data_IF_406007530650
#
_entry.id   IF_406007530650
#
_cell.length_a   1.000
_cell.length_b   1.000
_cell.length_c   1.000
_cell.angle_alpha   90.00
_cell.angle_beta   90.00
_cell.angle_gamma   90.00
#
_symmetry.space_group_name_H-M   'P 1'
#
loop_
_entity.id
_entity.type
_entity.pdbx_description
1 polymer ?
#
# COMPACT_ATOMS: atom_id res chain seq x y z
N UNK A 1 -1.22 1.18 24.25
CA UNK A 1 -2.70 1.35 23.89
C UNK A 1 -3.24 2.62 22.89
N UNK A 2 -2.81 3.86 23.18
CA UNK A 2 -2.24 5.03 22.39
C UNK A 2 -1.73 4.66 20.83
N UNK A 3 -0.45 3.83 20.59
CA UNK A 3 0.61 3.85 19.99
C UNK A 3 -0.39 2.97 18.62
N UNK A 4 -0.92 1.62 18.87
CA UNK A 4 -1.59 1.20 18.28
C UNK A 4 -2.66 1.26 17.58
N UNK A 5 -3.95 2.78 18.17
CA UNK A 5 -4.87 2.91 17.90
C UNK A 5 -4.03 4.30 16.61
N UNK A 6 -2.91 4.77 16.31
CA UNK A 6 -2.40 5.83 15.99
C UNK A 6 -1.72 4.72 14.43
N UNK A 7 -1.35 4.06 14.77
CA UNK A 7 -0.89 2.83 13.91
C UNK A 7 -2.27 2.24 12.79
N UNK A 8 -3.58 2.22 13.46
CA UNK A 8 -4.50 1.98 12.70
C UNK A 8 -5.29 3.35 12.42
N UNK A 9 -5.31 4.54 12.86
CA UNK A 9 -5.15 5.75 12.29
C UNK A 9 -4.36 5.47 10.63
N UNK A 10 -2.96 5.46 11.35
CA UNK A 10 -2.03 5.58 10.30
C UNK A 10 -2.51 4.64 8.21
N UNK A 11 -2.67 3.30 8.90
CA UNK A 11 -3.37 2.60 7.87
C UNK A 11 -4.57 3.10 7.19
N UNK A 12 -5.53 3.63 7.94
CA UNK A 12 -6.52 4.07 7.37
C UNK A 12 -6.47 5.38 6.60
N UNK A 13 -5.43 6.34 6.88
CA UNK A 13 -5.19 7.03 6.28
C UNK A 13 -4.44 7.18 4.77
N UNK A 14 -3.48 5.72 4.99
CA UNK A 14 -2.92 5.50 3.91
C UNK A 14 -3.75 4.99 2.50
N UNK A 15 -4.95 3.80 2.84
CA UNK A 15 -6.26 3.64 2.25
C UNK A 15 -6.90 4.45 1.25
N UNK A 16 -7.25 5.84 2.37
CA UNK A 16 -8.47 7.05 2.29
C UNK A 16 -7.11 7.97 1.23
N UNK A 17 -6.25 8.09 1.48
CA UNK A 17 -5.08 9.25 0.63
C UNK A 17 -4.92 8.74 -0.73
N UNK A 18 -4.79 6.84 -0.72
CA UNK A 18 -4.73 6.58 -1.82
C UNK A 18 -5.52 6.42 -3.26
N UNK A 19 -6.92 6.49 -2.20
CA UNK A 19 -8.06 6.39 -2.76
C UNK A 19 -8.88 7.27 -3.53
N UNK A 20 -8.19 8.52 -2.85
CA UNK A 20 -8.25 10.22 -3.28
C UNK A 20 -6.99 10.67 -4.27
N UNK A 21 -5.88 9.78 -4.30
CA UNK A 21 -4.86 10.07 -5.08
C UNK A 21 -4.37 11.75 -4.17
N UNK A 22 -4.45 12.06 -2.86
CA UNK A 22 -3.21 12.72 -2.25
C UNK A 22 -2.28 12.59 -2.19
N UNK A 23 -1.66 12.69 -3.52
CA UNK A 23 -0.10 12.10 -3.42
C UNK A 23 1.10 12.94 -2.11
N UNK A 24 0.17 14.10 -1.41
CA UNK A 24 1.20 15.03 -0.63
C UNK A 24 1.22 14.04 0.55
N UNK A 25 -0.53 14.36 1.32
CA UNK A 25 -0.88 13.55 2.02
C UNK A 25 -0.59 11.95 2.12
N UNK A 26 -0.50 10.57 1.05
CA UNK A 26 0.13 9.75 1.05
C UNK A 26 1.67 9.57 0.75
N UNK A 27 2.68 10.41 0.65
CA UNK A 27 3.60 10.67 1.04
C UNK A 27 4.48 11.08 2.01
N UNK A 28 3.59 11.22 3.20
CA UNK A 28 3.66 11.74 4.36
C UNK A 28 3.31 10.62 5.51
N UNK A 29 2.13 9.41 4.96
CA UNK A 29 2.23 8.50 5.36
C UNK A 29 3.46 7.27 5.91
N UNK A 30 4.36 7.43 4.79
CA UNK A 30 5.81 6.92 4.65
C UNK A 30 6.91 7.47 5.62
N UNK A 31 7.92 6.57 6.27
CA UNK A 31 8.83 7.67 6.60
C UNK A 31 9.85 7.50 5.07
N UNK A 32 10.50 8.71 5.24
CA UNK A 32 11.75 9.17 4.07
C UNK A 32 12.24 7.86 3.04
N UNK A 33 13.11 7.18 3.52
CA UNK A 33 13.64 6.08 3.25
C UNK A 33 13.14 4.46 3.29
N UNK A 34 11.05 4.78 3.30
CA UNK A 34 10.63 3.48 3.34
C UNK A 34 10.93 2.32 2.30
N UNK A 35 10.82 1.40 2.20
CA UNK A 35 11.25 0.09 1.33
C UNK A 35 9.53 -0.20 1.28
N UNK A 36 9.23 -0.34 -0.25
CA UNK A 36 7.82 -0.71 -0.53
C UNK A 36 8.27 -1.59 -1.48
N UNK A 37 7.51 -2.80 -1.39
CA UNK A 37 7.36 -3.98 -2.03
C UNK A 37 6.04 -4.79 -2.57
N UNK A 38 5.54 -4.30 -4.03
CA UNK A 38 4.68 -4.34 -4.42
C UNK A 38 4.57 -5.18 -5.89
N UNK A 39 5.60 -5.65 -5.76
CA UNK A 39 6.10 -6.84 -6.44
C UNK A 39 4.68 -8.08 -6.90
N UNK A 40 4.22 -8.23 -6.25
CA UNK A 40 3.22 -9.17 -6.55
C UNK A 40 2.16 -8.68 -7.23
N UNK A 41 1.80 -7.22 -7.30
CA UNK A 41 0.98 -6.63 -8.36
C UNK A 41 1.70 -6.70 -9.82
N UNK A 42 2.56 -7.34 -10.04
CA UNK A 42 3.48 -7.26 -11.61
C UNK A 42 3.62 -8.69 -12.14
N UNK A 43 3.42 -8.94 -13.09
CA UNK A 43 4.26 -10.11 -13.63
C UNK A 43 5.12 -11.01 -13.16
N UNK A 44 5.29 -11.61 -12.65
CA UNK A 44 6.10 -12.23 -12.09
C UNK A 44 7.35 -12.32 -12.68
N UNK A 45 8.65 -11.97 -12.31
CA UNK A 45 9.90 -11.88 -12.85
C UNK A 45 9.93 -10.67 -13.77
N UNK A 46 9.53 -9.40 -13.42
CA UNK A 46 9.58 -8.38 -14.31
C UNK A 46 10.73 -7.54 -13.12
N UNK A 47 11.06 -7.55 -12.44
CA UNK A 47 11.76 -7.08 -10.97
C UNK A 47 10.71 -5.47 -11.11
N UNK A 48 9.99 -5.15 -11.31
CA UNK A 48 9.61 -4.18 -10.75
C UNK A 48 8.83 -4.35 -9.86
N UNK A 49 7.92 -2.88 -9.27
CA UNK A 49 7.31 -2.67 -7.79
C UNK A 49 8.39 -2.71 -6.59
N UNK A 50 9.31 -2.71 -6.81
CA UNK A 50 10.50 -3.16 -5.23
C UNK A 50 10.61 -1.21 -5.57
N UNK A 51 10.65 -0.47 -4.53
CA UNK A 51 10.74 1.29 -3.89
C UNK A 51 11.99 0.65 -2.14
N UNK A 52 12.50 1.91 -2.87
CA UNK A 52 14.14 2.03 -1.74
C UNK A 52 13.65 3.56 -1.35
N UNK A 53 12.55 4.00 -1.92
CA UNK A 53 12.24 5.31 -0.96
C UNK A 53 10.93 5.81 -1.32
N UNK A 54 10.34 6.72 -0.29
CA UNK A 54 8.54 6.89 -0.37
C UNK A 54 8.43 8.05 -1.51
N UNK A 55 9.63 8.45 -2.38
CA UNK A 55 8.90 9.68 -3.36
C UNK A 55 9.48 9.01 -4.59
N UNK A 56 10.03 7.84 -4.84
CA UNK A 56 10.36 7.03 -6.24
C UNK A 56 9.04 5.99 -6.07
N UNK A 57 8.19 5.28 -4.94
CA UNK A 57 7.03 4.96 -4.80
C UNK A 57 6.26 5.95 -5.22
N UNK A 58 5.48 7.06 -4.59
CA UNK A 58 4.68 7.76 -4.62
C UNK A 58 4.35 8.42 -6.33
N UNK A 59 5.89 8.77 -6.35
CA UNK A 59 5.83 9.06 -8.60
C UNK A 59 5.22 8.25 -8.97
N UNK A 60 5.43 6.97 -9.03
CA UNK A 60 5.53 6.16 -10.05
C UNK A 60 4.51 5.60 -9.83
N UNK A 61 3.16 5.82 -8.68
CA UNK A 61 2.28 5.12 -8.13
C UNK A 61 1.07 6.30 -8.99
N UNK A 62 1.24 7.81 -8.57
CA UNK A 62 0.94 8.92 -8.71
C UNK A 62 0.54 8.58 -10.83
N UNK A 63 1.42 8.20 -11.46
CA UNK A 63 1.43 8.07 -13.00
C UNK A 63 0.53 6.95 -13.37
N UNK A 64 1.07 5.42 -12.81
CA UNK A 64 0.32 4.20 -12.84
C UNK A 64 -1.64 4.41 -12.79
N UNK A 65 -2.11 5.25 -11.76
CA UNK A 65 -3.39 5.48 -11.27
C UNK A 65 -3.89 6.77 -12.03
N UNK A 66 -2.79 7.41 -12.56
CA UNK A 66 -3.76 8.97 -13.29
C UNK A 66 -5.60 8.18 -14.13
N UNK A 67 -5.83 9.04 -13.84
CA UNK A 67 -7.13 8.97 -14.47
C UNK A 67 -7.72 7.42 -14.08
N UNK A 68 -8.04 6.42 -12.96
CA UNK A 68 -8.23 5.39 -12.70
C UNK A 68 -9.06 6.12 -11.40
N UNK A 69 -10.09 4.89 -11.09
CA UNK A 69 -10.38 4.94 -9.86
C UNK A 69 -10.45 3.85 -9.43
N UNK A 70 -9.75 3.85 -7.87
CA UNK A 70 -9.21 3.44 -6.80
C UNK A 70 -10.02 2.96 -5.24
N UNK A 71 -10.16 1.38 -5.19
CA UNK A 71 -10.97 1.30 -3.51
C UNK A 71 -10.50 0.67 -3.19
N UNK A 72 -9.32 0.49 -1.97
CA UNK A 72 -8.69 -0.33 -0.93
C UNK A 72 -9.43 -0.21 0.38
N UNK A 73 -9.69 -1.78 0.58
CA UNK A 73 -10.35 -1.73 2.18
C UNK A 73 -9.22 -2.64 3.19
N UNK A 74 -8.97 -2.36 3.93
CA UNK A 74 -7.90 -3.11 5.20
C UNK A 74 -9.44 -3.51 6.13
N UNK A 75 -8.85 -4.82 6.59
CA UNK A 75 -9.93 -5.79 7.27
C UNK A 75 -8.84 -5.79 8.56
N UNK A 76 -8.88 -7.05 9.66
CA UNK A 76 -8.73 -7.12 10.46
C UNK A 76 -6.92 -7.40 10.45
N UNK A 77 -6.44 -6.64 11.76
CA UNK A 77 -5.33 -6.39 11.89
C UNK A 77 -4.58 -7.42 13.03
N UNK A 78 -3.01 -7.41 13.08
CA UNK A 78 -2.07 -8.12 13.89
C UNK A 78 -1.46 -6.98 13.73
N UNK A 79 -1.49 -6.69 15.16
CA UNK A 79 -0.29 -5.53 15.04
C UNK A 79 0.71 -5.92 16.20
N UNK A 80 1.99 -5.55 16.51
CA UNK A 80 2.86 -5.58 17.95
C UNK A 80 3.89 -4.25 17.72
N UNK A 81 3.68 -4.32 18.73
CA UNK A 81 5.02 -2.89 19.41
C UNK A 81 6.41 -3.81 19.41
N UNK A 82 7.01 -3.32 18.84
CA UNK A 82 8.69 -4.04 19.18
C UNK A 82 9.63 -3.24 19.75
N UNK A 83 8.88 -1.67 19.95
CA UNK A 83 9.88 -1.13 20.89
C UNK A 83 9.35 -0.05 21.26
N UNK A 84 9.66 1.00 21.66
CA UNK A 84 9.36 2.45 22.29
C UNK A 84 8.84 2.80 21.03
N UNK A 85 9.77 3.01 19.49
CA UNK A 85 9.40 3.76 18.42
C UNK A 85 8.95 2.82 17.43
N UNK A 86 9.26 1.84 17.31
CA UNK A 86 9.01 0.84 16.64
C UNK A 86 7.50 -0.31 16.59
N UNK A 87 7.18 -1.20 15.45
CA UNK A 87 6.53 -1.67 15.31
C UNK A 87 6.38 -2.59 14.30
N UNK A 88 5.25 -3.76 14.26
CA UNK A 88 5.17 -4.59 13.12
C UNK A 88 3.18 -4.63 12.89
N UNK A 89 2.95 -5.08 11.73
CA UNK A 89 1.66 -5.03 11.43
C UNK A 89 1.09 -5.94 9.93
N UNK A 90 0.60 -7.14 10.72
CA UNK A 90 -0.56 -7.61 9.04
C UNK A 90 -1.64 -7.14 8.89
N UNK A 91 -2.21 -6.50 7.86
CA UNK A 91 -2.90 -5.95 7.06
C UNK A 91 -3.90 -7.16 6.37
N UNK A 92 -4.92 -7.80 6.66
CA UNK A 92 -6.24 -8.23 5.64
C UNK A 92 -6.52 -7.17 4.60
N UNK A 93 -6.45 -7.39 3.16
CA UNK A 93 -6.93 -6.42 2.65
C UNK A 93 -7.34 -6.57 1.08
N UNK A 94 -8.55 -6.17 0.53
CA UNK A 94 -8.91 -6.14 -0.71
C UNK A 94 -8.57 -4.68 -1.38
N UNK A 95 -8.47 -4.46 -2.93
CA UNK A 95 -8.63 -3.54 -3.62
C UNK A 95 -9.24 -3.84 -5.03
N UNK A 96 -9.66 -2.71 -5.59
CA UNK A 96 -10.52 -2.74 -7.07
C UNK A 96 -9.55 -1.20 -7.77
N UNK A 97 -9.65 -1.61 -8.39
CA UNK A 97 -9.13 -0.66 -9.60
C UNK A 97 -10.09 -0.49 -10.92
N UNK A 98 -10.46 0.51 -11.42
CA UNK A 98 -10.68 0.98 -12.44
C UNK A 98 -10.18 1.74 -13.47
N UNK A 99 -9.36 1.15 -14.53
CA UNK A 99 -8.64 1.95 -15.45
C UNK A 99 -9.16 2.67 -16.58
N UNK A 100 -8.79 3.91 -16.75
CA UNK A 100 -9.48 4.71 -17.69
C UNK A 100 -9.96 3.71 -18.91
N UNK A 101 -10.46 4.91 -19.77
CA UNK A 101 -11.04 4.34 -21.08
C UNK A 101 -9.72 4.03 -22.18
N UNK A 102 -9.50 3.05 -22.84
CA UNK A 102 -8.04 2.71 -24.04
C UNK A 102 -6.89 2.42 -22.91
N UNK A 103 -6.50 2.38 -21.73
CA UNK A 103 -5.89 1.17 -21.01
C UNK A 103 -6.11 -0.28 -21.67
N UNK A 104 -4.74 -0.76 -21.10
CA UNK A 104 -4.54 -2.39 -21.51
C UNK A 104 -4.90 -3.15 -20.77
N UNK A 105 -5.67 -2.85 -19.58
CA UNK A 105 -6.54 -3.51 -18.56
C UNK A 105 -7.42 -2.46 -18.24
N UNK A 106 -8.41 -2.99 -18.12
CA UNK A 106 -9.98 -2.69 -17.31
C UNK A 106 -10.13 -2.24 -16.05
N UNK A 107 -9.79 -3.36 -15.43
CA UNK A 107 -10.30 -3.79 -14.16
C UNK A 107 -9.07 -4.45 -13.68
N UNK A 108 -8.85 -4.22 -12.24
CA UNK A 108 -8.21 -5.05 -11.20
C UNK A 108 -8.67 -5.10 -10.02
N UNK A 109 -8.73 -6.32 -9.58
CA UNK A 109 -8.94 -7.15 -8.06
C UNK A 109 -8.26 -7.59 -7.52
N UNK A 110 -7.41 -7.69 -6.28
CA UNK A 110 -6.71 -8.12 -5.93
C UNK A 110 -6.73 -8.08 -4.18
N UNK A 111 -6.86 -9.32 -3.98
CA UNK A 111 -7.03 -9.78 -2.49
C UNK A 111 -5.55 -10.48 -1.74
N UNK A 112 -5.19 -10.40 -0.29
CA UNK A 112 -4.07 -10.93 0.34
C UNK A 112 -4.11 -9.74 1.66
N UNK A 113 -2.81 -9.53 1.92
CA UNK A 113 -2.43 -8.47 2.89
C UNK A 113 -1.38 -8.08 2.76
N UNK A 114 -0.86 -6.95 3.53
CA UNK A 114 0.36 -6.28 3.86
C UNK A 114 1.43 -6.85 4.99
N UNK A 115 2.39 -6.58 4.54
CA UNK A 115 3.22 -6.67 5.68
C UNK A 115 4.12 -5.68 6.20
N UNK A 116 3.62 -5.20 7.40
CA UNK A 116 4.42 -3.52 7.26
C UNK A 116 5.28 -3.72 8.55
N UNK A 117 6.14 -2.74 8.73
CA UNK A 117 7.13 -2.42 9.97
C UNK A 117 7.13 -0.46 9.90
N UNK A 118 6.79 -0.24 11.09
CA UNK A 118 6.76 0.96 11.68
C UNK A 118 7.90 1.65 12.23
N UNK A 119 8.12 2.56 12.37
CA UNK A 119 8.89 3.68 13.05
C UNK A 119 8.16 4.78 13.62
N UNK A 120 8.74 5.29 14.56
CA UNK A 120 8.30 6.81 14.78
C UNK A 120 9.50 7.73 14.27
N UNK A 121 9.31 8.37 13.73
CA UNK A 121 9.84 9.79 13.05
C UNK A 121 8.77 11.34 13.40
N UNK A 122 9.83 12.09 13.84
CA UNK A 122 9.29 13.83 14.32
C UNK A 122 8.08 13.50 15.82
N UNK A 123 8.19 12.24 16.31
CA UNK A 123 7.16 12.17 17.41
C UNK A 123 5.50 11.08 16.32
N UNK A 124 5.65 11.02 15.08
CA UNK A 124 4.90 10.34 14.38
C UNK A 124 5.02 8.84 13.83
N UNK A 125 3.81 7.84 14.16
CA UNK A 125 3.93 6.78 13.18
C UNK A 125 4.31 7.32 11.54
N UNK A 126 5.14 6.11 11.01
CA UNK A 126 5.57 6.03 9.84
C UNK A 126 5.65 4.79 9.57
N UNK A 127 5.04 4.52 8.13
CA UNK A 127 5.26 3.08 7.45
C UNK A 127 6.85 3.14 6.80
N UNK A 128 7.45 2.14 7.34
CA UNK A 128 9.13 2.14 7.25
C UNK A 128 9.30 1.09 6.15
N UNK A 129 8.22 -0.09 6.36
CA UNK A 129 8.67 -1.01 5.32
C UNK A 129 6.97 -1.78 5.06
N UNK A 130 6.61 -1.96 3.47
CA UNK A 130 5.69 -1.98 3.30
C UNK A 130 5.70 -3.38 1.83
N UNK A 131 5.04 -4.44 2.78
CA UNK A 131 5.19 -5.38 1.42
C UNK A 131 3.56 -5.97 0.93
N UNK A 132 3.06 -6.13 -0.36
CA UNK A 132 2.04 -6.45 -0.34
C UNK A 132 2.07 -7.86 -1.06
N UNK A 133 1.24 -8.71 -0.46
CA UNK A 133 1.43 -10.01 -0.82
C UNK A 133 0.23 -10.25 -1.61
N UNK A 134 0.15 -10.26 -2.80
CA UNK A 134 -1.29 -10.84 -3.62
C UNK A 134 -1.42 -12.59 -2.82
N UNK A 135 -3.10 -13.28 -2.54
CA UNK A 135 -3.17 -14.43 -2.73
C UNK A 135 -4.08 -14.64 -4.16
N UNK A 136 -4.26 -13.55 -4.73
CA UNK A 136 -5.36 -13.47 -5.81
C UNK A 136 -5.13 -12.59 -6.76
N UNK A 137 -5.25 -12.05 -7.89
CA UNK A 137 -5.23 -10.97 -8.43
C UNK A 137 -6.00 -11.44 -9.78
N UNK A 138 -6.77 -10.61 -10.36
CA UNK A 138 -7.72 -10.60 -11.20
C UNK A 138 -7.11 -9.25 -12.15
N UNK A 139 -7.32 -9.61 -13.76
CA UNK A 139 -7.49 -8.55 -14.42
C UNK A 139 -8.57 -9.11 -15.44
N UNK A 140 -9.25 -7.98 -15.12
CA UNK A 140 -10.59 -8.17 -16.20
C UNK A 140 -11.53 -9.15 -15.86
N UNK A 141 -11.52 -9.86 -14.85
CA UNK A 141 -12.08 -11.20 -14.22
C UNK A 141 -11.31 -12.26 -14.62
N UNK A 142 -10.13 -12.19 -15.25
CA UNK A 142 -9.60 -13.25 -14.94
C UNK A 142 -8.50 -13.76 -14.09
N UNK A 143 -7.79 -14.12 -13.41
CA UNK A 143 -7.11 -14.59 -12.70
C UNK A 143 -5.67 -14.82 -13.51
N UNK A 144 -4.79 -14.37 -13.13
CA UNK A 144 -3.51 -14.01 -12.78
C UNK A 144 -2.53 -14.98 -12.44
N UNK A 145 -1.89 -16.08 -12.68
CA UNK A 145 -1.13 -17.15 -11.64
C UNK A 145 0.14 -16.60 -11.97
#
# INVERSE_FOLDING_TARGET
MADIEEIRKLKARYFRLLDHQDWQGLSDVFAPDARIDVSSSTVSGSGRGVYSSRDSFVDTVSKLLHGAVTVHHGHTEEIELTGADSASGVWAMEDRIWFPEGSPVRTLWGAGWYEEEYERVDGRWRIKRMVLRRQRLELDGNPID
#
